data_IF_706700057563
#
_entry.id   IF_706700057563
#
_cell.length_a   1.000
_cell.length_b   1.000
_cell.length_c   1.000
_cell.angle_alpha   90.00
_cell.angle_beta   90.00
_cell.angle_gamma   90.00
#
_symmetry.space_group_name_H-M   'P 1'
#
loop_
_entity.id
_entity.type
_entity.pdbx_description
1 polymer ?
#
# COMPACT_ATOMS: atom_id res chain seq x y z
N UNK A 1 0.94 -39.21 7.40
CA UNK A 1 0.99 -38.21 8.46
C UNK A 1 0.14 -36.96 7.54
N UNK A 2 -0.56 -37.20 6.82
CA UNK A 2 -1.18 -35.36 6.02
C UNK A 2 -2.20 -35.49 7.03
N UNK A 3 -3.14 -36.19 7.55
CA UNK A 3 -4.90 -35.87 8.21
C UNK A 3 -4.96 -34.82 8.89
N UNK A 4 -3.58 -34.18 9.91
CA UNK A 4 -3.26 -32.96 10.98
C UNK A 4 -3.42 -32.43 9.77
N UNK A 5 -2.72 -31.69 8.97
CA UNK A 5 -2.54 -30.65 8.40
C UNK A 5 -3.36 -30.24 7.53
N UNK A 6 -4.38 -31.21 6.97
CA UNK A 6 -5.67 -31.15 6.38
C UNK A 6 -6.78 -30.50 7.31
N UNK A 7 -6.70 -30.96 8.26
CA UNK A 7 -7.19 -30.98 9.37
C UNK A 7 -7.92 -29.21 9.57
N UNK A 8 -6.50 -28.95 10.04
CA UNK A 8 -6.01 -27.16 10.46
C UNK A 8 -6.38 -26.42 8.96
N UNK A 9 -6.02 -26.52 7.71
CA UNK A 9 -6.07 -26.21 6.51
C UNK A 9 -8.06 -26.31 6.51
N UNK A 10 -8.52 -27.26 6.68
CA UNK A 10 -10.00 -27.10 6.47
C UNK A 10 -10.81 -25.89 7.59
N UNK A 11 -9.98 -26.07 8.26
CA UNK A 11 -10.35 -25.16 9.34
C UNK A 11 -10.23 -23.27 9.40
N UNK A 12 -9.00 -23.34 8.78
CA UNK A 12 -8.66 -22.10 8.08
C UNK A 12 -8.75 -21.54 6.37
N UNK A 13 -9.53 -22.42 6.26
CA UNK A 13 -10.60 -21.99 4.58
C UNK A 13 -11.89 -21.35 4.76
N UNK A 14 -11.12 -19.68 4.62
CA UNK A 14 -11.88 -18.78 4.51
C UNK A 14 -12.91 -19.20 3.20
N UNK A 15 -14.35 -19.49 3.34
CA UNK A 15 -15.11 -19.87 2.39
C UNK A 15 -15.14 -18.29 1.19
N UNK A 16 -14.90 -18.98 -0.09
CA UNK A 16 -15.02 -17.67 -1.02
C UNK A 16 -15.92 -17.26 -1.08
N UNK A 17 -16.33 -16.19 -0.86
CA UNK A 17 -17.68 -15.51 -0.22
C UNK A 17 -17.70 -14.43 -2.00
N UNK A 18 -18.17 -14.61 -2.96
CA UNK A 18 -18.34 -14.51 -4.55
C UNK A 18 -18.77 -12.88 -3.90
N UNK A 19 -18.10 -12.16 -4.91
CA UNK A 19 -18.80 -10.79 -4.56
C UNK A 19 -19.89 -10.51 -5.14
N UNK A 20 -20.81 -9.39 -4.55
CA UNK A 20 -21.96 -9.44 -4.99
C UNK A 20 -22.01 -8.87 -6.59
N UNK A 21 -22.44 -9.52 -7.74
CA UNK A 21 -22.88 -8.57 -8.78
C UNK A 21 -22.56 -7.31 -9.08
N UNK A 22 -23.46 -6.41 -8.40
CA UNK A 22 -23.29 -5.11 -7.95
C UNK A 22 -21.79 -4.22 -7.69
N UNK A 23 -21.46 -4.74 -7.02
CA UNK A 23 -19.94 -4.40 -6.76
C UNK A 23 -18.80 -4.60 -8.12
N UNK A 24 -19.11 -5.98 -8.67
CA UNK A 24 -18.40 -6.33 -9.86
C UNK A 24 -18.51 -5.17 -10.64
N UNK A 25 -19.97 -4.69 -10.94
CA UNK A 25 -20.28 -3.72 -12.03
C UNK A 25 -19.86 -2.84 -11.55
N UNK A 26 -20.20 -1.85 -10.23
CA UNK A 26 -19.36 -0.99 -9.87
C UNK A 26 -17.69 -0.97 -10.07
N UNK A 27 -16.60 -1.68 -9.90
CA UNK A 27 -15.95 -2.41 -10.64
C UNK A 27 -15.14 -1.86 -11.98
N UNK A 28 -16.18 -2.61 -12.76
CA UNK A 28 -16.30 -2.42 -14.09
C UNK A 28 -16.78 -1.14 -14.70
N UNK A 29 -17.62 -0.22 -13.95
CA UNK A 29 -18.20 0.96 -13.93
C UNK A 29 -16.77 2.11 -14.08
N UNK A 30 -16.04 1.45 -12.65
CA UNK A 30 -14.64 2.57 -12.75
C UNK A 30 -13.55 1.76 -13.72
N UNK A 31 -13.35 1.10 -14.48
CA UNK A 31 -12.22 0.74 -15.31
C UNK A 31 -13.22 1.08 -16.21
N UNK A 32 -14.01 1.59 -16.98
CA UNK A 32 -14.56 1.73 -18.01
C UNK A 32 -14.47 3.67 -17.79
N UNK A 33 -14.77 4.15 -17.18
CA UNK A 33 -14.30 5.69 -16.33
C UNK A 33 -12.75 6.23 -16.57
N UNK A 34 -11.76 4.98 -16.03
CA UNK A 34 -10.52 5.23 -16.42
C UNK A 34 -10.23 5.22 -18.01
N UNK A 35 -10.77 4.08 -19.01
CA UNK A 35 -10.64 3.98 -20.23
C UNK A 35 -11.17 5.15 -21.18
N UNK A 36 -12.06 5.45 -20.31
CA UNK A 36 -12.72 7.10 -20.78
C UNK A 36 -12.12 8.47 -20.68
N UNK A 37 -11.45 7.96 -19.72
CA UNK A 37 -10.85 9.34 -19.29
C UNK A 37 -9.42 9.28 -20.18
N UNK A 38 -8.56 7.95 -20.33
CA UNK A 38 -8.06 7.83 -21.37
C UNK A 38 -8.02 8.29 -22.81
N UNK A 39 -9.92 7.74 -23.15
CA UNK A 39 -9.99 8.38 -24.56
C UNK A 39 -10.51 10.24 -24.48
N UNK A 40 -11.12 10.43 -23.31
CA UNK A 40 -10.70 11.99 -23.37
C UNK A 40 -9.56 12.82 -23.09
N UNK A 41 -7.94 11.96 -23.33
CA UNK A 41 -6.97 12.73 -22.86
C UNK A 41 -6.18 12.67 -24.36
N UNK A 42 -6.45 12.23 -25.34
CA UNK A 42 -6.35 12.20 -26.81
C UNK A 42 -7.38 11.59 -28.07
N UNK A 43 -8.56 11.06 -28.26
CA UNK A 43 -9.10 10.72 -29.24
C UNK A 43 -10.51 11.01 -29.18
N UNK A 44 -11.06 12.21 -30.37
CA UNK A 44 -11.82 12.61 -30.93
C UNK A 44 -13.03 13.70 -29.95
N UNK A 45 -13.01 15.10 -30.77
CA UNK A 45 -14.30 15.91 -30.93
C UNK A 45 -14.42 16.85 -30.22
N UNK A 46 -14.35 17.86 -30.42
CA UNK A 46 -14.35 19.50 -29.80
C UNK A 46 -15.57 19.95 -30.64
N UNK A 47 -16.58 21.01 -29.57
CA UNK A 47 -17.40 21.53 -29.99
C UNK A 47 -17.18 22.58 -29.19
N UNK A 48 -17.03 23.84 -29.37
CA UNK A 48 -16.53 25.16 -28.20
C UNK A 48 -17.26 25.21 -27.83
N UNK A 49 -18.70 25.11 -27.48
CA UNK A 49 -20.09 25.50 -26.70
C UNK A 49 -19.84 24.25 -25.23
N UNK A 50 -19.34 23.37 -25.57
CA UNK A 50 -18.97 22.38 -24.36
C UNK A 50 -17.95 22.71 -23.46
N UNK A 51 -17.19 23.90 -23.47
CA UNK A 51 -15.99 24.01 -22.85
C UNK A 51 -16.03 24.51 -21.22
N UNK A 52 -17.37 25.12 -21.14
CA UNK A 52 -17.44 25.30 -19.70
C UNK A 52 -18.00 23.98 -18.95
N UNK A 53 -18.45 22.92 -19.74
CA UNK A 53 -18.83 21.80 -18.84
C UNK A 53 -17.84 21.07 -18.93
N UNK A 54 -16.90 21.04 -19.64
CA UNK A 54 -15.38 20.46 -19.48
C UNK A 54 -14.47 20.69 -18.30
N UNK A 55 -14.68 22.52 -18.16
CA UNK A 55 -14.11 22.70 -16.98
C UNK A 55 -14.41 22.53 -16.09
N UNK A 56 -15.37 22.45 -15.74
CA UNK A 56 -16.64 22.15 -14.58
C UNK A 56 -16.15 20.20 -14.06
N UNK A 57 -16.00 19.83 -15.24
CA UNK A 57 -15.81 18.40 -14.95
C UNK A 57 -14.43 18.21 -14.47
N UNK A 58 -13.80 18.40 -15.25
CA UNK A 58 -12.51 18.81 -15.09
C UNK A 58 -11.78 19.36 -13.04
N UNK A 59 -12.85 20.55 -12.51
CA UNK A 59 -13.01 20.15 -11.79
C UNK A 59 -13.24 19.56 -10.58
N UNK A 60 -14.34 19.12 -10.66
CA UNK A 60 -15.11 17.96 -9.95
C UNK A 60 -13.87 16.83 -9.74
N UNK A 61 -12.95 16.03 -11.23
CA UNK A 61 -12.83 15.44 -11.23
C UNK A 61 -11.71 15.56 -10.31
N UNK A 62 -11.16 16.33 -10.51
CA UNK A 62 -9.57 17.41 -9.50
C UNK A 62 -10.22 17.36 -8.19
N UNK A 63 -11.35 17.60 -7.43
CA UNK A 63 -11.92 17.25 -6.15
C UNK A 63 -11.96 16.20 -5.77
N UNK A 64 -12.65 15.38 -6.70
CA UNK A 64 -12.31 13.93 -6.42
C UNK A 64 -11.13 13.18 -6.00
N UNK A 65 -9.75 13.63 -6.95
CA UNK A 65 -8.90 13.05 -6.13
C UNK A 65 -8.18 13.26 -5.42
N UNK A 66 -8.19 14.81 -5.20
CA UNK A 66 -7.75 15.84 -3.53
C UNK A 66 -7.35 14.48 -2.65
N UNK A 67 -8.60 13.83 -1.75
CA UNK A 67 -8.72 13.01 -0.96
C UNK A 67 -7.69 11.49 -0.67
N UNK A 68 -7.40 11.47 -2.33
CA UNK A 68 -7.05 10.12 -2.96
C UNK A 68 -5.64 10.64 -3.23
N UNK A 69 -4.96 11.99 -3.12
CA UNK A 69 -3.51 12.32 -3.56
C UNK A 69 -3.33 12.33 -1.78
N UNK A 70 -3.96 13.26 -0.77
CA UNK A 70 -3.53 13.39 0.57
C UNK A 70 -3.42 11.88 1.21
N UNK A 71 -4.36 10.58 0.90
CA UNK A 71 -3.80 9.66 1.63
C UNK A 71 -2.71 9.08 0.63
N UNK A 72 -2.17 8.79 -0.33
CA UNK A 72 -1.18 8.42 -1.30
C UNK A 72 0.47 9.35 -0.49
N UNK A 73 0.12 10.45 -0.11
CA UNK A 73 1.18 11.20 0.34
C UNK A 73 1.19 10.75 1.79
N UNK A 74 0.38 10.27 2.76
CA UNK A 74 0.31 9.56 3.81
C UNK A 74 1.12 8.21 3.84
N UNK A 75 0.71 7.71 3.04
CA UNK A 75 0.95 6.64 2.50
C UNK A 75 2.73 6.48 2.56
N UNK A 76 3.23 7.37 1.51
CA UNK A 76 4.10 7.64 1.17
C UNK A 76 5.12 7.69 2.67
N UNK A 77 4.35 8.90 3.59
CA UNK A 77 5.34 9.27 4.54
C UNK A 77 5.43 7.96 5.35
N UNK A 78 4.45 7.43 5.74
CA UNK A 78 4.18 6.40 6.98
C UNK A 78 5.82 5.38 6.17
N UNK A 79 5.60 4.77 4.74
CA UNK A 79 6.40 3.97 4.23
C UNK A 79 8.33 4.75 4.63
N UNK A 80 8.28 6.38 4.44
CA UNK A 80 9.16 6.91 4.67
C UNK A 80 10.07 6.28 6.16
N UNK A 81 9.18 6.14 6.80
CA UNK A 81 9.50 7.05 8.73
C UNK A 81 9.68 5.56 8.60
N UNK A 82 9.13 3.60 8.08
CA UNK A 82 9.71 2.58 8.40
C UNK A 82 10.76 2.29 8.12
N UNK A 83 10.77 2.66 6.97
CA UNK A 83 12.56 2.47 6.29
C UNK A 83 13.48 3.45 6.94
N UNK A 84 13.41 4.48 7.24
CA UNK A 84 14.36 5.34 8.18
C UNK A 84 14.80 4.11 9.59
N UNK A 85 13.74 3.95 10.49
CA UNK A 85 13.84 3.23 11.24
C UNK A 85 13.96 1.92 11.82
N UNK A 86 13.78 0.95 10.69
CA UNK A 86 13.08 -0.32 10.51
C UNK A 86 14.06 -1.14 9.88
N UNK A 87 14.70 -0.30 8.88
CA UNK A 87 15.71 -1.17 7.77
C UNK A 87 16.05 -2.57 8.09
N UNK A 88 17.00 -1.84 9.31
CA UNK A 88 17.37 -3.66 9.57
C UNK A 88 17.12 -4.74 10.18
N UNK A 89 15.24 -4.46 10.05
CA UNK A 89 14.57 -5.97 9.62
C UNK A 89 14.54 -6.61 8.43
N UNK A 90 14.70 -5.85 7.73
CA UNK A 90 14.29 -6.36 6.38
C UNK A 90 15.63 -7.58 6.32
N UNK A 91 16.98 -7.88 6.60
CA UNK A 91 18.02 -8.62 7.01
C UNK A 91 17.37 -9.85 6.87
N UNK A 92 16.10 -9.92 8.18
CA UNK A 92 15.76 -10.59 9.04
C UNK A 92 14.81 -11.12 8.11
N UNK A 93 14.00 -10.73 7.07
CA UNK A 93 13.30 -11.37 6.22
C UNK A 93 12.93 -12.80 5.99
N UNK A 94 13.88 -12.95 5.56
CA UNK A 94 14.24 -14.38 5.69
C UNK A 94 15.46 -14.92 6.48
N UNK A 95 14.97 -14.86 7.61
CA UNK A 95 15.96 -16.03 8.93
C UNK A 95 15.49 -17.34 8.69
N UNK A 96 16.27 -18.41 8.78
CA UNK A 96 15.61 -19.81 8.55
C UNK A 96 15.10 -20.64 7.59
N UNK A 97 15.42 -19.40 6.61
CA UNK A 97 14.36 -19.74 5.33
C UNK A 97 12.79 -19.60 5.52
N UNK A 98 12.35 -18.98 6.62
CA UNK A 98 11.11 -18.46 7.00
C UNK A 98 10.83 -17.24 6.51
N UNK A 99 9.44 -16.56 5.92
CA UNK A 99 8.86 -15.19 5.66
C UNK A 99 8.65 -14.97 7.01
N UNK A 100 9.69 -13.58 7.75
CA UNK A 100 9.80 -12.94 9.39
C UNK A 100 8.75 -11.90 8.74
N UNK A 101 7.10 -11.80 9.60
CA UNK A 101 6.51 -10.96 9.77
C UNK A 101 6.98 -9.37 9.74
N UNK A 102 7.82 -9.29 10.41
CA UNK A 102 8.29 -8.00 11.07
C UNK A 102 9.29 -7.15 9.75
N UNK A 103 9.61 -8.31 9.10
CA UNK A 103 10.38 -7.93 7.57
C UNK A 103 9.38 -7.32 6.45
N UNK A 104 8.22 -7.67 6.35
CA UNK A 104 7.36 -8.09 5.58
C UNK A 104 6.55 -6.09 5.27
N UNK A 105 6.56 -5.50 6.50
CA UNK A 105 6.29 -4.31 6.66
C UNK A 105 6.90 -3.57 5.77
N UNK A 106 8.15 -3.61 6.41
CA UNK A 106 9.61 -3.05 5.63
C UNK A 106 9.38 -2.94 4.17
N UNK A 107 9.57 -4.75 3.62
CA UNK A 107 9.90 -4.82 2.18
C UNK A 107 8.90 -4.30 1.49
N UNK A 108 7.54 -4.45 1.97
CA UNK A 108 6.42 -3.27 1.25
C UNK A 108 6.34 -2.26 1.13
N UNK A 109 7.31 -1.43 2.07
CA UNK A 109 7.24 -0.13 2.46
C UNK A 109 8.64 0.37 1.22
N UNK A 110 9.39 -0.53 1.29
CA UNK A 110 10.19 -0.35 -0.03
C UNK A 110 10.34 -0.13 -0.94
N UNK A 111 9.05 -1.36 -1.38
CA UNK A 111 8.54 -1.76 -2.38
C UNK A 111 7.75 -0.50 -3.19
N UNK A 112 6.90 0.28 -2.12
CA UNK A 112 6.42 1.14 -2.55
C UNK A 112 7.00 2.45 -2.70
N UNK A 113 7.76 2.67 -2.18
CA UNK A 113 9.16 3.65 -2.38
C UNK A 113 9.55 3.74 -3.53
N UNK A 114 9.64 2.07 -3.89
CA UNK A 114 10.51 1.96 -5.75
C UNK A 114 8.82 1.94 -6.79
N UNK A 115 7.99 2.14 -6.26
CA UNK A 115 6.56 2.30 -7.57
C UNK A 115 6.50 0.62 -7.92
N UNK A 116 6.51 -0.04 -6.86
CA UNK A 116 5.71 -1.49 -7.14
C UNK A 116 4.72 -1.90 -6.03
N UNK A 117 3.73 -1.48 -6.33
CA UNK A 117 2.65 -1.29 -5.66
C UNK A 117 1.81 -2.22 -5.48
N UNK A 118 1.67 -2.87 -6.38
CA UNK A 118 1.20 -4.58 -6.30
C UNK A 118 2.02 -5.13 -5.70
N UNK A 119 3.37 -5.44 -5.70
CA UNK A 119 4.11 -6.15 -4.90
C UNK A 119 4.02 -5.85 -3.37
N UNK A 120 4.20 -4.42 -2.98
CA UNK A 120 4.11 -4.00 -1.43
C UNK A 120 2.94 -4.27 -1.00
N UNK A 121 1.68 -4.54 -1.88
CA UNK A 121 0.39 -4.79 -1.23
C UNK A 121 0.18 -6.46 -0.97
N UNK A 122 1.21 -7.28 -1.48
CA UNK A 122 1.14 -8.26 -1.03
C UNK A 122 2.05 -8.23 -0.05
N UNK A 123 3.06 -7.60 0.57
CA UNK A 123 3.48 -7.76 1.17
C UNK A 123 3.30 -7.14 2.82
N UNK A 124 2.14 -6.26 2.66
CA UNK A 124 1.35 -5.56 3.64
C UNK A 124 0.47 -6.85 3.98
N UNK A 125 0.14 -7.38 2.94
CA UNK A 125 -1.13 -8.75 2.90
C UNK A 125 -1.06 -9.46 4.12
N UNK A 126 0.60 -10.18 3.93
CA UNK A 126 1.24 -10.77 4.70
C UNK A 126 1.65 -10.56 5.69
N UNK A 127 2.55 -9.31 5.91
CA UNK A 127 2.19 -8.90 7.44
C UNK A 127 1.24 -8.63 8.55
N UNK A 128 0.13 -8.12 8.09
CA UNK A 128 -1.15 -7.89 8.44
C UNK A 128 -2.02 -9.54 8.74
N UNK A 129 -1.60 -10.24 8.16
CA UNK A 129 -2.02 -11.84 8.07
C UNK A 129 -1.35 -12.17 9.11
N UNK A 130 -0.23 -12.00 10.13
CA UNK A 130 0.50 -12.25 10.82
C UNK A 130 0.22 -11.18 11.77
N UNK A 131 -0.73 -9.98 12.12
CA UNK A 131 -0.83 -9.34 13.43
C UNK A 131 0.20 -8.20 13.22
N UNK A 132 0.68 -7.67 12.13
CA UNK A 132 1.28 -6.59 12.15
C UNK A 132 0.27 -5.26 12.11
N UNK A 133 0.51 -4.75 12.93
CA UNK A 133 -1.08 -3.43 12.48
C UNK A 133 0.13 -2.25 11.72
N UNK A 134 1.32 -1.92 11.66
CA UNK A 134 1.59 -1.16 10.95
C UNK A 134 1.73 -1.44 9.69
N UNK A 135 1.43 -2.85 8.73
CA UNK A 135 0.86 -3.32 7.63
C UNK A 135 -0.16 -2.85 7.09
N UNK A 136 -1.21 -3.48 8.37
CA UNK A 136 -2.32 -3.39 8.21
C UNK A 136 -2.84 -1.89 8.11
N UNK A 137 -1.90 -0.64 8.80
CA UNK A 137 -2.82 0.43 8.35
C UNK A 137 -1.85 0.97 6.96
N UNK A 138 -1.02 0.64 6.58
CA UNK A 138 -0.62 0.63 5.28
C UNK A 138 -1.41 0.22 4.02
N UNK A 139 -2.07 -0.69 4.18
CA UNK A 139 -3.18 -1.37 3.58
C UNK A 139 -4.48 -0.55 3.55
N UNK A 140 -4.75 -0.05 4.69
CA UNK A 140 -5.48 1.04 4.85
C UNK A 140 -5.46 2.20 3.59
N UNK A 141 -4.17 2.64 3.91
CA UNK A 141 -3.87 4.02 3.24
C UNK A 141 -3.88 4.07 1.70
N UNK A 142 -3.44 2.65 1.30
CA UNK A 142 -3.52 2.04 0.00
C UNK A 142 -4.88 2.20 -0.65
N UNK A 143 -5.77 1.93 0.10
CA UNK A 143 -7.32 0.92 -0.07
C UNK A 143 -7.61 2.63 -0.17
N UNK A 144 -7.59 3.67 0.77
CA UNK A 144 -8.09 4.86 0.64
C UNK A 144 -7.72 5.51 -0.72
N UNK A 145 -6.40 5.95 -1.00
CA UNK A 145 -5.42 6.37 -2.17
C UNK A 145 -6.12 5.55 -3.28
N UNK A 146 -7.06 3.82 -3.65
CA UNK A 146 -7.41 3.80 -4.33
C UNK A 146 -9.21 4.40 -4.41
N UNK A 147 -9.47 4.60 -3.24
CA UNK A 147 -11.10 5.08 -3.05
C UNK A 147 -11.76 3.79 -2.93
N UNK A 148 -11.10 2.83 -2.76
CA UNK A 148 -11.74 1.06 -2.13
C UNK A 148 -12.04 1.62 -0.67
N UNK A 149 -13.06 2.14 -0.26
CA UNK A 149 -13.23 2.72 0.95
C UNK A 149 -13.89 1.17 2.12
N UNK A 150 -14.47 0.12 1.36
CA UNK A 150 -14.70 -1.03 2.21
C UNK A 150 -13.71 -1.83 2.24
N UNK A 151 -12.78 -2.32 1.55
CA UNK A 151 -11.30 -2.73 2.03
C UNK A 151 -10.58 -1.97 2.90
N UNK A 152 -10.42 -0.62 2.40
CA UNK A 152 -9.85 0.24 3.73
C UNK A 152 -10.29 -0.26 5.23
N UNK A 153 -11.99 -0.13 5.07
CA UNK A 153 -12.64 -0.15 6.74
C UNK A 153 -12.25 -1.71 7.30
N UNK A 154 -12.30 -2.88 6.34
CA UNK A 154 -11.37 -4.19 6.70
C UNK A 154 -9.89 -3.86 7.84
N UNK A 155 -9.03 -3.25 6.88
CA UNK A 155 -7.76 -3.41 7.47
C UNK A 155 -8.00 -2.15 8.64
N UNK A 156 -8.48 -1.27 8.53
CA UNK A 156 -8.91 -0.02 9.85
C UNK A 156 -9.11 -0.64 10.69
N UNK A 157 -9.78 -1.47 10.79
CA UNK A 157 -10.57 -2.69 12.18
C UNK A 157 -9.49 -3.17 12.65
N UNK A 158 -8.70 -3.92 11.54
CA UNK A 158 -7.56 -4.99 12.03
C UNK A 158 -6.74 -3.99 13.16
N UNK A 159 -6.31 -3.33 12.01
CA UNK A 159 -4.81 -1.86 12.69
C UNK A 159 -5.23 -1.64 14.28
N UNK A 160 -6.41 -1.86 14.77
CA UNK A 160 -6.93 -1.63 15.94
C UNK A 160 -6.94 0.85 15.63
N UNK A 161 -7.20 0.69 14.30
CA UNK A 161 -6.82 2.06 14.45
C UNK A 161 -8.89 2.77 14.69
N UNK A 162 -9.49 2.38 15.18
CA UNK A 162 -10.95 2.16 15.06
C UNK A 162 -11.18 3.80 15.76
N UNK A 163 -10.39 3.64 17.00
CA UNK A 163 -10.42 4.75 18.07
C UNK A 163 -9.68 6.18 17.51
N UNK A 164 -8.57 6.38 16.32
CA UNK A 164 -8.06 7.02 15.84
C UNK A 164 -8.48 7.33 14.49
N UNK A 165 -9.51 6.71 14.09
CA UNK A 165 -9.83 7.28 12.97
C UNK A 165 -11.45 7.08 13.12
N UNK A 166 -12.69 7.83 13.39
CA UNK A 166 -13.87 7.49 13.09
C UNK A 166 -14.68 7.08 12.15
N UNK A 167 -15.49 6.27 11.61
CA UNK A 167 -16.52 5.67 10.76
C UNK A 167 -17.17 6.12 10.46
N UNK A 168 -17.28 7.78 10.33
CA UNK A 168 -18.38 8.52 9.41
C UNK A 168 -17.03 9.78 9.39
N UNK A 169 -17.36 9.91 8.00
CA UNK A 169 -16.74 11.10 7.19
C UNK A 169 -16.62 12.26 7.49
N UNK A 170 -18.38 12.75 8.38
CA UNK A 170 -18.64 13.95 9.11
C UNK A 170 -18.00 14.37 10.53
N UNK A 171 -17.68 13.29 10.91
CA UNK A 171 -16.88 13.60 12.20
C UNK A 171 -15.89 12.88 12.47
N UNK A 172 -14.98 12.72 11.05
CA UNK A 172 -13.32 12.76 11.41
C UNK A 172 -13.29 14.60 11.50
N UNK A 173 -12.77 14.48 12.50
CA UNK A 173 -11.91 15.92 13.07
C UNK A 173 -11.14 15.92 11.83
N UNK A 174 -10.98 16.34 10.33
CA UNK A 174 -9.85 15.69 9.51
C UNK A 174 -8.47 16.85 10.25
N UNK A 175 -8.49 17.68 11.34
CA UNK A 175 -7.57 17.79 11.90
C UNK A 175 -6.62 16.80 12.60
N UNK A 176 -7.52 15.72 13.27
CA UNK A 176 -6.66 14.94 14.49
C UNK A 176 -6.01 13.78 13.45
N UNK A 177 -6.72 13.20 12.58
CA UNK A 177 -6.02 12.67 11.76
C UNK A 177 -5.09 13.36 10.90
N UNK A 178 -4.83 14.53 10.37
CA UNK A 178 -4.17 15.48 9.55
C UNK A 178 -2.43 15.73 10.74
N UNK A 179 -3.50 15.65 12.03
CA UNK A 179 -2.68 16.68 13.37
C UNK A 179 -1.74 15.46 13.65
N UNK A 180 -1.93 14.03 14.17
CA UNK A 180 -1.10 12.75 13.79
C UNK A 180 -0.39 12.48 13.07
N UNK A 181 -0.80 12.73 11.86
CA UNK A 181 0.38 12.75 10.64
C UNK A 181 1.21 13.96 10.38
N UNK A 182 0.96 15.09 10.48
CA UNK A 182 1.52 16.26 10.62
C UNK A 182 2.50 16.73 11.65
N UNK A 183 2.15 15.86 13.38
CA UNK A 183 3.11 16.18 13.95
C UNK A 183 4.05 14.77 13.64
N UNK A 184 3.66 13.20 13.15
CA UNK A 184 4.70 12.70 12.06
C UNK A 184 5.30 13.33 11.29
N UNK A 185 4.80 14.25 10.27
CA UNK A 185 5.75 14.84 9.29
C UNK A 185 6.47 16.28 9.64
N UNK A 186 5.95 16.82 11.36
CA UNK A 186 6.50 17.89 11.76
C UNK A 186 7.28 17.41 12.81
N UNK A 187 7.56 16.86 13.41
CA UNK A 187 8.92 15.99 13.59
C UNK A 187 9.87 15.70 12.86
N UNK A 188 9.83 15.78 11.31
CA UNK A 188 10.78 15.92 10.46
C UNK A 188 10.87 17.41 10.21
N UNK A 189 10.43 18.30 11.09
CA UNK A 189 11.06 19.59 10.79
C UNK A 189 12.48 19.69 11.10
N UNK A 190 13.33 19.17 10.41
CA UNK A 190 14.44 19.52 10.93
C UNK A 190 15.81 18.47 10.23
N UNK A 191 15.80 17.61 9.55
CA UNK A 191 16.69 16.57 8.83
C UNK A 191 16.35 16.59 7.50
N UNK A 192 17.53 16.91 6.68
CA UNK A 192 18.41 16.62 5.43
C UNK A 192 17.00 16.00 4.90
N UNK A 193 16.38 16.34 3.32
CA UNK A 193 15.90 16.32 2.00
C UNK A 193 16.48 14.79 1.73
N UNK A 194 16.12 13.66 2.09
CA UNK A 194 16.55 12.55 1.32
C UNK A 194 16.58 11.55 2.43
N UNK A 195 16.79 10.25 1.56
CA UNK A 195 17.35 8.51 2.33
C UNK A 195 18.40 8.46 3.08
N UNK A 196 18.74 7.96 3.70
CA UNK A 196 19.97 7.32 3.90
C UNK A 196 20.92 6.80 3.10
N UNK A 197 22.07 6.70 2.66
CA UNK A 197 22.65 5.91 1.44
C UNK A 197 22.30 4.52 1.38
N UNK A 198 22.08 3.57 2.64
CA UNK A 198 21.53 2.68 2.94
C UNK A 198 20.07 2.42 2.36
N UNK A 199 19.51 3.00 2.70
CA UNK A 199 17.82 3.14 2.26
C UNK A 199 18.15 3.57 0.47
N UNK A 200 18.76 4.30 0.26
CA UNK A 200 18.43 4.47 -0.95
C UNK A 200 19.03 3.37 -1.88
N UNK A 201 20.24 2.66 -1.84
CA UNK A 201 20.43 1.47 -1.88
C UNK A 201 19.78 0.52 -2.14
N UNK A 202 19.09 0.40 -0.99
CA UNK A 202 17.66 -0.94 -0.48
C UNK A 202 16.73 -0.76 -1.90
N UNK A 203 16.88 0.67 -1.63
CA UNK A 203 14.98 0.86 -2.45
C UNK A 203 15.68 1.00 -4.22
N UNK A 204 16.62 0.95 -4.53
CA UNK A 204 17.33 0.46 -5.97
C UNK A 204 17.50 -0.67 -6.13
N UNK A 205 17.98 -1.47 -5.22
CA UNK A 205 17.98 -3.14 -5.50
C UNK A 205 16.99 -4.27 -5.23
N UNK A 206 16.42 -3.91 -3.87
CA UNK A 206 14.59 -4.69 -3.52
C UNK A 206 13.96 -4.97 -4.90
N UNK A 207 13.38 -4.31 -5.96
CA UNK A 207 12.53 -4.28 -6.96
C UNK A 207 13.03 -5.26 -7.93
N UNK A 208 14.28 -5.46 -8.34
CA UNK A 208 15.32 -6.48 -9.62
C UNK A 208 15.04 -7.78 -8.22
N UNK A 209 15.39 -8.12 -7.13
CA UNK A 209 15.88 -8.88 -6.72
C UNK A 209 14.37 -9.54 -5.75
N UNK A 210 13.40 -9.59 -6.19
CA UNK A 210 12.07 -10.06 -6.53
C UNK A 210 11.93 -10.93 -7.53
N UNK A 211 11.82 -12.35 -7.52
CA UNK A 211 11.13 -13.04 -8.98
C UNK A 211 10.05 -13.47 -8.42
N UNK A 212 9.06 -13.47 -9.59
CA UNK A 212 7.81 -13.96 -9.64
C UNK A 212 8.16 -15.17 -10.25
N UNK A 213 7.43 -16.19 -9.09
CA UNK A 213 7.83 -17.70 -9.15
C UNK A 213 6.14 -18.13 -9.67
N UNK A 214 6.39 -18.47 -11.24
CA UNK A 214 4.99 -18.83 -11.83
C UNK A 214 4.24 -19.98 -11.34
N UNK A 215 4.49 -20.62 -10.21
CA UNK A 215 3.66 -21.61 -9.72
C UNK A 215 3.11 -21.22 -8.18
N UNK A 216 3.51 -20.09 -7.86
CA UNK A 216 2.67 -19.35 -6.87
C UNK A 216 2.32 -18.11 -6.93
N UNK A 217 2.65 -17.54 -7.98
CA UNK A 217 2.18 -15.99 -8.54
C UNK A 217 2.42 -14.95 -7.05
N UNK A 218 3.88 -15.45 -6.67
CA UNK A 218 4.32 -14.97 -4.96
C UNK A 218 5.72 -14.29 -5.24
N UNK A 219 5.67 -13.03 -5.62
CA UNK A 219 7.30 -12.26 -5.40
C UNK A 219 8.66 -12.58 -4.22
N UNK A 220 8.65 -13.23 -4.79
CA UNK A 220 9.91 -14.20 -3.70
C UNK A 220 11.03 -13.19 -4.05
N UNK A 221 12.12 -12.82 -2.62
CA UNK A 221 13.57 -12.75 -2.82
C UNK A 221 14.25 -13.84 -3.10
N UNK A 222 14.93 -13.03 -4.05
CA UNK A 222 16.72 -14.22 -4.52
C UNK A 222 17.56 -14.94 -3.20
N UNK A 223 17.83 -16.59 -3.12
CA UNK A 223 18.16 -16.70 -2.49
C UNK A 223 19.43 -15.95 -1.86
N UNK A 224 20.06 -15.25 -2.32
CA UNK A 224 20.86 -14.06 -2.15
C UNK A 224 20.73 -12.90 -1.39
N UNK A 225 19.02 -12.82 -0.98
CA UNK A 225 18.43 -11.44 -0.71
C UNK A 225 19.26 -11.28 0.62
N UNK A 226 19.53 -11.89 2.02
CA UNK A 226 19.56 -11.21 2.98
C UNK A 226 21.14 -11.04 3.10
N UNK A 227 22.15 -11.82 2.82
CA UNK A 227 23.52 -11.26 2.55
C UNK A 227 23.74 -9.91 1.39
N UNK A 228 22.80 -10.04 0.55
CA UNK A 228 22.93 -8.73 0.04
C UNK A 228 22.42 -7.49 0.56
N UNK A 229 21.59 -7.52 1.95
CA UNK A 229 20.47 -6.55 2.48
C UNK A 229 21.80 -6.32 3.29
N UNK A 230 22.00 -7.54 3.75
CA UNK A 230 23.33 -7.24 4.91
C UNK A 230 24.19 -6.02 4.26
N UNK A 231 24.68 -6.67 3.37
CA UNK A 231 26.23 -5.85 2.60
C UNK A 231 25.41 -4.53 2.44
N UNK A 232 24.07 -4.27 1.77
CA UNK A 232 23.57 -3.10 1.45
C UNK A 232 23.59 -1.77 2.93
N UNK A 233 23.22 -2.94 3.66
CA UNK A 233 22.65 -1.90 5.25
C UNK A 233 23.74 -1.64 6.23
N UNK A 234 24.71 -2.46 6.11
CA UNK A 234 26.42 -2.16 6.91
C UNK A 234 27.08 -1.08 6.69
N UNK A 235 26.78 -0.33 5.29
CA UNK A 235 27.14 1.09 5.40
C UNK A 235 26.98 2.26 5.86
N UNK A 236 25.90 1.80 7.13
CA UNK A 236 25.42 3.00 7.84
C UNK A 236 26.50 3.43 8.79
#
# INVERSE_FOLDING_TARGET
MTGTLDHVLAKARLAPRPYPSAEVDRAEARLAVRLTERMWHGALYFDDQMEPARTAAVRAAQRNYLPHRAFYRRLRSLCKTVVAHDLHKLGALLADRLLEPEGALVLGCVLQLADREDSARFWWQFGAGADDTGAACCLYLHHMALGERREAELWRRQAGLEALMPETPEEIDRNDLNMALQMLDGLREGEREGFSPAATAVIAYVPNALGFVEEVDLPLPQPDFPERIGELTAVC
#
